data_IF_910862066099
#
_entry.id   IF_910862066099
#
_cell.length_a   1.000
_cell.length_b   1.000
_cell.length_c   1.000
_cell.angle_alpha   90.00
_cell.angle_beta   90.00
_cell.angle_gamma   90.00
#
_symmetry.space_group_name_H-M   'P 1'
#
loop_
_entity.id
_entity.type
_entity.pdbx_description
1 polymer ?
#
# COMPACT_ATOMS: atom_id res chain seq x y z
N UNK A 1 14.75 2.48 -3.90
CA UNK A 1 15.38 2.29 -4.86
C UNK A 1 15.65 3.60 -5.37
N UNK A 2 16.71 3.56 -6.16
CA UNK A 2 17.14 5.10 -6.37
C UNK A 2 16.93 5.27 -8.07
N UNK A 3 16.17 6.22 -8.23
CA UNK A 3 15.85 6.70 -9.75
C UNK A 3 16.37 8.33 -9.50
N UNK A 4 16.78 8.40 -11.02
CA UNK A 4 16.84 10.03 -11.50
C UNK A 4 16.06 10.87 -11.71
N UNK A 5 15.96 11.68 -11.24
CA UNK A 5 14.89 13.04 -10.83
C UNK A 5 15.40 14.23 -10.95
N UNK A 6 15.40 15.56 -11.72
CA UNK A 6 15.90 16.70 -12.09
C UNK A 6 17.41 16.40 -12.21
N UNK A 7 17.81 15.58 -12.87
CA UNK A 7 19.61 15.25 -13.19
C UNK A 7 20.35 14.71 -12.06
N UNK A 8 19.49 14.54 -10.76
CA UNK A 8 19.95 13.79 -9.58
C UNK A 8 19.06 12.18 -9.51
N UNK A 9 20.77 11.98 -8.44
CA UNK A 9 20.03 10.11 -7.79
C UNK A 9 19.38 10.74 -6.75
N UNK A 10 18.31 10.16 -6.38
CA UNK A 10 17.37 10.04 -5.29
C UNK A 10 17.00 8.69 -4.74
N UNK A 11 16.75 8.72 -3.77
CA UNK A 11 16.38 7.68 -3.35
C UNK A 11 14.50 7.35 -3.00
N UNK A 12 14.13 6.91 -3.61
CA UNK A 12 12.01 6.36 -3.91
C UNK A 12 11.40 5.25 -3.86
N UNK A 13 10.52 5.09 -3.19
CA UNK A 13 10.08 4.13 -2.62
C UNK A 13 8.91 3.60 -3.81
N UNK A 14 8.34 2.68 -4.12
CA UNK A 14 7.35 1.83 -4.91
C UNK A 14 6.24 1.08 -3.77
N UNK A 15 4.92 2.44 -3.93
CA UNK A 15 4.00 1.59 -3.22
C UNK A 15 2.89 0.58 -4.23
N UNK A 16 2.74 -0.62 -3.78
CA UNK A 16 2.09 -1.79 -4.88
C UNK A 16 0.95 -2.45 -3.72
N UNK A 17 -0.07 -2.39 -4.44
CA UNK A 17 -0.95 -3.28 -4.24
C UNK A 17 -1.30 -4.57 -4.92
N UNK A 18 -1.68 -5.56 -4.32
CA UNK A 18 -1.70 -6.80 -4.66
C UNK A 18 -3.14 -7.72 -4.27
N UNK A 19 -4.40 -7.74 -5.33
CA UNK A 19 -5.56 -8.24 -5.18
C UNK A 19 -5.43 -9.90 -5.11
N UNK A 20 -6.61 -10.14 -4.20
CA UNK A 20 -7.02 -11.56 -4.87
C UNK A 20 -8.44 -11.21 -5.40
N UNK A 21 -9.03 -11.36 -6.01
CA UNK A 21 -10.08 -10.96 -6.88
C UNK A 21 -11.57 -12.25 -6.30
N UNK A 22 -12.54 -12.08 -6.43
CA UNK A 22 -14.04 -13.13 -6.24
C UNK A 22 -13.87 -14.38 -6.74
N UNK A 23 -12.54 -14.78 -7.96
CA UNK A 23 -11.92 -15.97 -8.73
C UNK A 23 -11.48 -16.58 -8.10
N UNK A 24 -10.45 -16.28 -7.08
CA UNK A 24 -9.06 -16.43 -6.62
C UNK A 24 -8.11 -16.23 -7.38
N UNK A 25 -8.11 -15.22 -8.17
CA UNK A 25 -6.66 -14.92 -9.09
C UNK A 25 -6.35 -13.99 -8.37
N UNK A 26 -4.78 -13.76 -8.35
CA UNK A 26 -3.87 -12.23 -7.84
C UNK A 26 -3.79 -12.13 -9.05
N UNK A 27 -3.74 -10.47 -8.77
CA UNK A 27 -3.89 -9.29 -9.44
C UNK A 27 -2.63 -8.31 -8.87
N UNK A 28 -2.42 -7.35 -9.56
CA UNK A 28 -1.76 -5.88 -9.35
C UNK A 28 -2.79 -4.90 -9.50
N UNK A 29 -3.27 -4.64 -8.54
CA UNK A 29 -4.28 -3.51 -8.45
C UNK A 29 -3.94 -1.90 -8.73
N UNK A 30 -2.44 -2.20 -8.06
CA UNK A 30 -2.38 -0.69 -8.23
C UNK A 30 -0.81 -0.67 -7.92
N UNK A 31 0.15 0.48 -8.80
CA UNK A 31 1.39 0.80 -8.23
C UNK A 31 1.69 2.39 -8.11
N UNK A 32 2.21 2.62 -7.49
CA UNK A 32 2.64 4.20 -7.59
C UNK A 32 4.17 4.47 -7.05
N UNK A 33 5.02 4.59 -7.45
CA UNK A 33 6.30 5.63 -7.18
C UNK A 33 5.90 6.90 -6.31
N UNK A 34 6.68 6.79 -5.04
CA UNK A 34 6.76 8.15 -3.97
C UNK A 34 8.18 8.49 -3.73
N UNK A 35 8.80 9.34 -3.55
CA UNK A 35 9.92 9.86 -2.52
C UNK A 35 9.99 9.15 -1.28
N UNK A 36 8.72 9.40 -0.05
CA UNK A 36 8.97 8.45 1.14
C UNK A 36 7.58 7.75 1.55
N UNK A 37 7.32 6.70 2.24
CA UNK A 37 6.49 6.32 2.52
C UNK A 37 5.55 6.93 3.77
N UNK A 38 5.07 8.09 3.34
CA UNK A 38 4.48 9.24 4.17
C UNK A 38 2.76 8.59 4.37
N UNK A 39 2.39 9.29 5.20
CA UNK A 39 0.75 8.78 5.46
C UNK A 39 -0.21 9.51 3.90
N UNK A 40 0.55 11.01 3.98
CA UNK A 40 0.01 11.71 2.39
C UNK A 40 -0.09 10.71 1.35
N UNK A 41 1.46 9.96 1.37
CA UNK A 41 1.67 9.20 -0.18
C UNK A 41 0.47 7.65 0.03
N UNK A 42 0.88 7.15 0.90
CA UNK A 42 -0.56 6.01 0.99
C UNK A 42 -1.90 6.66 1.09
N UNK A 43 -2.79 7.49 1.34
CA UNK A 43 -3.77 8.49 1.66
C UNK A 43 -3.67 8.18 -0.12
N UNK A 44 -3.37 9.11 -0.92
CA UNK A 44 -3.26 9.54 -2.13
C UNK A 44 -3.60 8.20 -3.15
N UNK A 45 -2.65 7.27 -2.70
CA UNK A 45 -2.65 5.77 -3.11
C UNK A 45 -3.81 5.09 -3.18
N UNK A 46 -4.53 5.13 -1.89
CA UNK A 46 -6.01 4.48 -1.64
C UNK A 46 -6.58 4.91 -1.97
N UNK A 47 -7.00 6.39 -2.33
CA UNK A 47 -8.07 7.42 -2.89
C UNK A 47 -7.73 6.65 -4.33
N UNK A 48 -6.69 7.01 -4.80
CA UNK A 48 -6.75 6.62 -6.41
C UNK A 48 -7.47 5.06 -6.56
N UNK A 49 -6.83 4.07 -5.99
CA UNK A 49 -7.91 2.88 -6.08
C UNK A 49 -9.14 3.04 -5.97
N UNK A 50 -9.69 3.59 -4.98
CA UNK A 50 -11.16 4.00 -4.76
C UNK A 50 -11.58 4.01 -6.04
N UNK A 51 -10.93 5.62 -6.46
CA UNK A 51 -11.36 6.59 -7.48
C UNK A 51 -11.59 5.99 -8.78
N UNK A 52 -10.63 4.77 -9.17
CA UNK A 52 -10.23 3.63 -10.03
C UNK A 52 -11.55 2.45 -9.89
N UNK A 53 -12.50 2.61 -8.92
CA UNK A 53 -13.88 1.55 -8.93
C UNK A 53 -13.34 0.42 -8.01
N UNK A 54 -12.08 0.37 -7.34
CA UNK A 54 -11.42 -0.63 -6.33
C UNK A 54 -12.51 -0.59 -5.21
N UNK A 55 -13.60 -1.47 -4.83
CA UNK A 55 -14.98 -1.56 -4.03
C UNK A 55 -15.10 -3.24 -3.49
N UNK A 56 -15.57 -3.25 -2.71
CA UNK A 56 -15.62 -4.60 -1.99
C UNK A 56 -14.31 -5.63 -0.75
N UNK A 57 -13.39 -4.61 -0.77
CA UNK A 57 -12.66 -5.07 -0.21
C UNK A 57 -12.52 -5.44 1.29
N UNK A 58 -12.13 -7.02 1.57
CA UNK A 58 -12.56 -7.36 3.16
C UNK A 58 -11.42 -7.00 3.60
N UNK A 59 -10.57 -7.01 3.29
CA UNK A 59 -9.29 -7.52 4.56
C UNK A 59 -8.33 -6.88 3.54
N UNK A 60 -7.63 -6.06 4.30
CA UNK A 60 -6.23 -5.45 3.65
C UNK A 60 -4.97 -6.25 4.98
N UNK A 61 -4.04 -6.96 4.09
CA UNK A 61 -3.19 -7.12 4.37
C UNK A 61 -1.65 -5.80 4.16
N UNK A 62 -1.10 -5.48 5.69
CA UNK A 62 0.16 -4.30 4.90
C UNK A 62 0.89 -4.60 6.30
N UNK A 63 2.50 -3.77 6.52
CA UNK A 63 3.48 -3.66 7.44
C UNK A 63 2.30 -2.81 8.51
N UNK A 64 2.61 -2.42 9.55
CA UNK A 64 2.18 -1.54 10.68
C UNK A 64 2.53 -0.14 10.70
N UNK A 65 2.98 0.68 9.70
CA UNK A 65 3.56 1.67 9.42
C UNK A 65 2.48 3.15 9.46
N UNK A 66 1.83 3.47 10.88
CA UNK A 66 0.73 4.25 10.93
C UNK A 66 0.17 5.36 10.11
N UNK A 67 0.96 5.85 9.11
CA UNK A 67 0.07 5.98 8.20
C UNK A 67 -0.22 5.44 6.70
N UNK A 68 -0.22 4.22 6.88
CA UNK A 68 -0.55 3.49 6.03
C UNK A 68 -1.95 2.72 6.36
N UNK A 69 -1.55 2.19 7.72
CA UNK A 69 -3.11 2.14 8.58
C UNK A 69 -4.08 2.94 8.52
N UNK A 70 -3.87 4.14 8.72
CA UNK A 70 -4.76 5.40 8.51
C UNK A 70 -5.34 5.65 7.69
N UNK A 71 -4.66 5.39 6.60
CA UNK A 71 -4.57 5.59 5.27
C UNK A 71 -5.63 5.14 4.42
N UNK A 72 -5.94 3.55 4.98
CA UNK A 72 -6.85 1.74 4.59
C UNK A 72 -7.96 2.42 5.29
N UNK A 73 -8.00 2.67 6.59
CA UNK A 73 -9.01 2.96 7.44
C UNK A 73 -10.53 4.77 6.80
N UNK A 74 -9.11 5.78 5.94
CA UNK A 74 -9.67 6.33 5.40
C UNK A 74 -10.23 6.42 4.25
N UNK A 75 -10.19 5.04 3.14
CA UNK A 75 -10.38 5.01 1.85
C UNK A 75 -10.98 3.55 1.79
N UNK A 76 -11.38 2.59 2.93
CA UNK A 76 -11.97 1.20 2.78
C UNK A 76 -12.15 0.97 4.19
N UNK A 77 -13.48 1.49 4.16
CA UNK A 77 -14.18 1.42 5.78
C UNK A 77 -15.08 0.88 4.79
N UNK A 78 -14.70 -0.14 6.54
CA UNK A 78 -14.67 -1.86 6.25
C UNK A 78 -14.20 -2.60 5.88
N UNK A 79 -12.91 -2.43 5.51
CA UNK A 79 -12.33 -3.74 5.60
C UNK A 79 -11.88 -4.17 6.76
N UNK A 80 -11.74 -4.98 7.23
CA UNK A 80 -10.67 -5.91 7.90
C UNK A 80 -9.36 -5.17 8.04
N UNK A 81 -8.26 -4.91 8.93
CA UNK A 81 -6.77 -5.08 8.68
C UNK A 81 -6.05 -5.71 9.77
N UNK A 82 -4.97 -6.40 8.84
CA UNK A 82 -4.28 -7.15 9.18
C UNK A 82 -2.62 -6.91 9.72
N UNK A 83 -1.91 -7.19 10.58
CA UNK A 83 -0.52 -7.09 10.41
C UNK A 83 -0.07 -7.71 9.11
N UNK A 84 0.98 -7.88 8.25
CA UNK A 84 1.49 -8.67 7.52
C UNK A 84 2.34 -9.31 8.48
N UNK A 85 2.52 -11.24 8.32
CA UNK A 85 3.19 -12.11 9.18
C UNK A 85 4.62 -12.10 8.64
N UNK A 86 4.91 -11.57 7.25
CA UNK A 86 6.35 -11.52 6.51
C UNK A 86 6.90 -10.84 7.23
N UNK A 87 6.34 -9.55 7.38
CA UNK A 87 6.98 -7.77 7.77
C UNK A 87 7.00 -8.38 8.86
N UNK A 88 6.60 -8.71 9.97
CA UNK A 88 6.43 -9.21 11.28
C UNK A 88 7.89 -9.64 11.44
N UNK A 89 7.82 -10.96 10.61
CA UNK A 89 8.87 -12.09 11.13
C UNK A 89 10.25 -11.17 11.28
N UNK A 90 10.43 -10.22 9.77
CA UNK A 90 11.59 -9.85 9.42
C UNK A 90 12.23 -8.64 10.33
N UNK A 91 11.11 -8.01 10.84
CA UNK A 91 11.44 -6.60 11.23
C UNK A 91 11.36 -7.23 13.28
N UNK A 92 10.78 -8.02 13.59
CA UNK A 92 10.21 -8.32 14.90
C UNK A 92 11.18 -9.24 15.40
N UNK A 93 11.48 -10.69 14.68
CA UNK A 93 12.13 -11.81 14.96
C UNK A 93 13.61 -11.92 14.37
N UNK A 94 14.20 -10.52 14.59
CA UNK A 94 15.76 -10.47 14.17
C UNK A 94 16.51 -9.83 15.15
#
# INVERSE_FOLDING_TARGET
MKVREGGRLINAVVLLATGVNGDGHREVVGMRVATSETGAAWNEFFADLTVRGLTGVRLVTSDAHPGLVDAVAANLPGAAWQRCRTHYAATCCR
#
